data_IF_587700429796
#
_entry.id   IF_587700429796
#
_cell.length_a   1.000
_cell.length_b   1.000
_cell.length_c   1.000
_cell.angle_alpha   90.00
_cell.angle_beta   90.00
_cell.angle_gamma   90.00
#
_symmetry.space_group_name_H-M   'P 1'
#
loop_
_entity.id
_entity.type
_entity.pdbx_description
1 polymer ?
#
# COMPACT_ATOMS: atom_id res chain seq x y z
N UNK A 1 -26.31 -24.86 61.89
CA UNK A 1 -27.85 -24.62 61.52
C UNK A 1 -27.62 -23.01 60.96
N UNK A 2 -28.48 -22.71 59.73
CA UNK A 2 -28.04 -21.50 59.14
C UNK A 2 -28.94 -20.48 60.42
N UNK A 3 -28.25 -18.83 60.77
CA UNK A 3 -28.84 -18.23 61.93
C UNK A 3 -29.58 -17.28 61.16
N UNK A 4 -30.48 -17.44 60.58
CA UNK A 4 -31.94 -16.44 59.85
C UNK A 4 -32.77 -17.43 58.97
N UNK A 5 -34.07 -17.01 58.92
CA UNK A 5 -35.15 -17.59 58.31
C UNK A 5 -34.99 -17.23 56.66
N UNK A 6 -35.34 -18.32 55.96
CA UNK A 6 -35.16 -17.87 54.45
C UNK A 6 -36.46 -18.32 54.25
N UNK A 7 -36.89 -17.11 53.26
CA UNK A 7 -38.69 -17.00 52.78
C UNK A 7 -38.84 -17.81 52.07
N UNK A 8 -39.76 -18.72 51.57
CA UNK A 8 -39.62 -19.55 50.90
C UNK A 8 -41.44 -20.02 50.46
N UNK A 9 -41.37 -19.56 49.36
CA UNK A 9 -42.86 -19.63 48.49
C UNK A 9 -43.27 -19.94 47.04
N UNK A 10 -44.51 -20.56 46.99
CA UNK A 10 -44.83 -20.63 45.60
C UNK A 10 -44.73 -19.13 44.39
N UNK A 11 -44.11 -19.55 43.16
CA UNK A 11 -44.03 -18.40 42.16
C UNK A 11 -43.58 -19.15 41.04
N UNK A 12 -44.82 -18.83 39.91
CA UNK A 12 -44.64 -18.97 38.42
C UNK A 12 -43.51 -18.50 37.68
N UNK A 13 -42.64 -19.12 37.13
CA UNK A 13 -41.53 -19.07 36.53
C UNK A 13 -41.36 -19.02 34.69
N UNK A 14 -41.62 -18.04 34.29
CA UNK A 14 -41.45 -18.27 32.93
C UNK A 14 -39.77 -18.51 31.80
N UNK A 15 -40.17 -19.16 30.83
CA UNK A 15 -38.62 -19.58 30.63
C UNK A 15 -39.07 -18.45 28.90
N UNK A 16 -37.63 -18.16 28.69
CA UNK A 16 -37.69 -17.27 27.65
C UNK A 16 -36.92 -17.82 27.04
N UNK A 17 -37.19 -17.72 25.84
CA UNK A 17 -36.60 -18.38 24.15
C UNK A 17 -34.94 -17.94 23.96
N UNK A 18 -34.52 -17.33 24.70
CA UNK A 18 -32.94 -16.74 23.88
C UNK A 18 -32.18 -17.96 25.03
N UNK A 19 -31.44 -18.82 24.53
CA UNK A 19 -30.74 -19.90 25.40
C UNK A 19 -29.09 -19.30 24.87
N UNK A 20 -28.38 -19.20 25.81
CA UNK A 20 -26.83 -19.30 25.67
C UNK A 20 -25.70 -20.19 25.09
N UNK A 21 -26.95 -21.39 24.61
CA UNK A 21 -25.99 -22.54 24.11
C UNK A 21 -26.47 -22.30 22.28
N UNK A 22 -26.91 -21.23 21.74
CA UNK A 22 -27.87 -20.50 20.67
C UNK A 22 -26.80 -18.87 20.55
N UNK A 23 -26.20 -18.79 21.26
CA UNK A 23 -24.98 -17.65 20.99
C UNK A 23 -23.62 -17.83 21.35
N UNK A 24 -23.13 -19.01 21.90
CA UNK A 24 -21.77 -19.45 21.23
C UNK A 24 -21.31 -19.24 20.06
N UNK A 25 -20.41 -18.69 19.93
CA UNK A 25 -19.38 -18.38 18.90
C UNK A 25 -17.50 -18.57 18.87
N UNK A 26 -17.22 -19.53 17.70
CA UNK A 26 -15.77 -19.87 18.43
C UNK A 26 -15.69 -20.18 16.66
N UNK A 27 -14.17 -19.67 16.39
CA UNK A 27 -13.57 -19.95 15.08
C UNK A 27 -11.67 -20.01 15.14
N UNK A 28 -11.47 -21.02 14.65
CA UNK A 28 -10.01 -21.15 14.49
C UNK A 28 -9.54 -20.73 12.81
N UNK A 29 -9.86 -21.31 12.18
CA UNK A 29 -9.32 -20.74 10.46
C UNK A 29 -10.66 -20.84 9.52
N UNK A 30 -11.47 -20.43 9.07
CA UNK A 30 -12.77 -20.63 8.46
C UNK A 30 -12.97 -19.55 6.96
N UNK A 31 -13.42 -19.31 5.64
CA UNK A 31 -13.68 -18.46 5.10
C UNK A 31 -13.30 -17.20 5.35
N UNK A 32 -12.91 -16.44 3.67
CA UNK A 32 -12.37 -15.04 4.35
C UNK A 32 -13.46 -14.41 2.96
N UNK A 33 -13.68 -13.19 2.91
CA UNK A 33 -14.62 -12.25 1.95
C UNK A 33 -13.97 -12.68 0.70
N UNK A 34 -14.44 -12.60 -0.45
CA UNK A 34 -13.57 -12.64 -1.88
C UNK A 34 -13.05 -11.53 -1.98
N UNK A 35 -13.17 -10.12 -1.99
CA UNK A 35 -13.10 -8.60 -2.10
C UNK A 35 -12.01 -8.67 -1.13
N UNK A 36 -11.97 -8.24 0.22
CA UNK A 36 -11.32 -7.60 1.19
C UNK A 36 -10.24 -8.17 2.35
N UNK A 37 -10.46 -10.13 1.84
CA UNK A 37 -9.90 -11.08 2.25
C UNK A 37 -10.16 -11.25 3.65
N UNK A 38 -11.06 -10.18 4.47
CA UNK A 38 -11.46 -9.94 5.42
C UNK A 38 -12.37 -11.14 6.28
N UNK A 39 -12.33 -11.51 7.21
CA UNK A 39 -13.42 -12.27 8.19
C UNK A 39 -14.36 -11.93 7.73
N UNK A 40 -15.52 -12.65 7.67
CA UNK A 40 -16.63 -12.95 7.34
C UNK A 40 -17.57 -12.53 8.51
N UNK A 41 -18.38 -11.69 8.34
CA UNK A 41 -19.02 -11.28 10.33
C UNK A 41 -20.42 -12.86 10.82
N UNK A 42 -20.78 -13.22 9.76
CA UNK A 42 -22.08 -14.35 9.78
C UNK A 42 -21.90 -15.31 10.79
N UNK A 43 -22.59 -15.33 12.06
CA UNK A 43 -22.48 -16.94 12.82
C UNK A 43 -22.60 -17.90 12.01
N UNK A 44 -23.28 -18.23 10.96
CA UNK A 44 -23.62 -19.54 10.51
C UNK A 44 -22.98 -19.92 9.52
N UNK A 45 -22.00 -19.34 9.31
CA UNK A 45 -20.49 -19.14 7.97
C UNK A 45 -19.46 -19.26 9.30
N UNK A 46 -19.20 -19.36 10.26
CA UNK A 46 -18.33 -19.52 11.25
C UNK A 46 -17.50 -18.30 10.94
N UNK A 47 -18.07 -17.04 10.91
CA UNK A 47 -17.37 -15.58 11.21
C UNK A 47 -16.88 -15.36 12.39
N UNK A 48 -15.95 -14.41 12.07
CA UNK A 48 -15.07 -13.84 13.21
C UNK A 48 -15.58 -12.95 14.15
N UNK A 49 -15.12 -12.03 15.25
CA UNK A 49 -15.09 -11.12 16.05
C UNK A 49 -14.61 -9.93 15.22
N UNK A 50 -15.38 -9.13 15.51
CA UNK A 50 -15.12 -7.15 14.31
C UNK A 50 -14.46 -7.22 15.61
N UNK A 51 -13.07 -6.61 15.51
CA UNK A 51 -12.39 -5.81 15.98
C UNK A 51 -12.45 -4.33 15.88
N UNK A 52 -12.86 -3.65 16.35
CA UNK A 52 -13.60 -2.23 15.81
C UNK A 52 -12.43 -0.79 16.35
N UNK A 53 -12.48 0.17 16.70
CA UNK A 53 -11.88 1.22 17.12
C UNK A 53 -11.35 1.09 18.65
N UNK A 54 -12.96 0.84 19.22
CA UNK A 54 -12.68 0.83 20.90
C UNK A 54 -11.73 0.09 20.96
N UNK A 55 -11.98 -1.48 20.54
CA UNK A 55 -10.86 -2.52 20.84
C UNK A 55 -9.49 -2.11 20.73
N UNK A 56 -9.32 -1.39 19.89
CA UNK A 56 -8.01 -0.96 19.30
C UNK A 56 -7.11 -0.12 20.31
N UNK A 57 -8.01 1.11 21.08
CA UNK A 57 -7.83 2.31 21.35
C UNK A 57 -7.78 1.81 23.09
N UNK A 58 -8.35 0.62 23.29
CA UNK A 58 -7.94 -0.23 25.03
C UNK A 58 -6.45 -0.78 24.68
N UNK A 59 -6.14 -1.65 23.07
CA UNK A 59 -5.13 -2.23 23.56
C UNK A 59 -3.83 -1.46 23.31
N UNK A 60 -4.26 0.06 22.80
CA UNK A 60 -3.31 1.16 22.79
C UNK A 60 -2.78 1.68 24.18
N UNK A 61 -3.68 2.14 25.14
CA UNK A 61 -3.82 2.70 26.22
C UNK A 61 -3.16 1.82 27.04
N UNK A 62 -3.34 0.34 27.04
CA UNK A 62 -2.59 -0.86 27.74
C UNK A 62 -0.92 -0.69 26.92
N UNK A 63 -0.77 0.04 26.05
CA UNK A 63 0.67 -0.07 25.54
C UNK A 63 1.11 -1.15 24.76
N UNK A 64 -0.14 -2.28 24.66
CA UNK A 64 0.30 -3.92 23.89
C UNK A 64 0.36 -3.39 22.43
N UNK A 65 1.67 -3.12 21.79
CA UNK A 65 1.49 -2.79 20.68
C UNK A 65 1.74 -4.09 19.83
N UNK A 66 2.34 -5.02 20.03
CA UNK A 66 2.56 -6.19 19.53
C UNK A 66 1.43 -7.02 18.85
N UNK A 67 0.45 -7.08 20.32
CA UNK A 67 -1.15 -7.81 20.34
C UNK A 67 -1.86 -7.14 19.36
N UNK A 68 -1.97 -5.62 19.43
CA UNK A 68 -2.54 -4.70 18.46
C UNK A 68 -2.12 -5.04 16.54
N UNK A 69 -0.70 -5.55 16.86
CA UNK A 69 -0.06 -5.95 15.31
C UNK A 69 -0.47 -7.14 15.02
N UNK A 70 -0.68 -7.98 15.92
CA UNK A 70 -0.69 -9.71 15.74
C UNK A 70 -2.30 -9.97 15.09
N UNK A 71 -3.59 -8.30 16.43
CA UNK A 71 -4.60 -8.85 15.65
C UNK A 71 -5.48 -8.18 14.15
N UNK A 72 -4.79 -7.28 14.08
CA UNK A 72 -5.03 -6.50 13.21
C UNK A 72 -4.20 -6.52 11.70
N UNK A 73 -3.16 -7.17 11.83
CA UNK A 73 -2.09 -7.27 10.58
C UNK A 73 -1.64 -8.92 10.23
N UNK A 74 -1.47 -10.06 11.47
CA UNK A 74 -1.05 -11.44 11.39
C UNK A 74 -1.74 -12.17 11.29
N UNK A 75 -3.39 -11.81 11.85
CA UNK A 75 -4.39 -12.59 11.80
C UNK A 75 -5.59 -12.32 11.06
N UNK A 76 -5.79 -10.92 10.55
CA UNK A 76 -6.41 -10.43 9.68
C UNK A 76 -6.48 -11.00 8.33
N UNK A 77 -5.40 -10.01 7.98
CA UNK A 77 -5.22 -9.17 6.47
C UNK A 77 -3.49 -9.57 6.09
N UNK A 78 -2.86 -10.45 6.64
CA UNK A 78 -1.20 -10.38 6.10
C UNK A 78 -1.42 -10.32 4.94
N UNK A 79 -0.85 -9.63 3.87
CA UNK A 79 -0.39 -9.56 2.71
C UNK A 79 0.73 -9.04 1.92
N UNK A 80 1.23 -9.18 0.82
CA UNK A 80 2.82 -8.90 0.39
C UNK A 80 2.56 -8.15 -0.74
N UNK A 81 3.19 -6.84 -1.04
CA UNK A 81 2.89 -5.76 -2.20
C UNK A 81 4.24 -5.69 -2.63
N UNK A 82 4.73 -5.43 -3.87
CA UNK A 82 5.87 -4.97 -4.56
C UNK A 82 5.67 -3.60 -4.99
N UNK A 83 6.99 -3.18 -4.47
CA UNK A 83 7.40 -1.08 -4.77
C UNK A 83 8.41 -0.90 -5.39
N UNK A 84 8.16 -0.74 -6.61
CA UNK A 84 9.29 -0.13 -7.17
C UNK A 84 10.41 1.14 -6.64
N UNK A 85 11.48 0.68 -6.56
CA UNK A 85 12.21 1.96 -5.77
C UNK A 85 12.20 3.24 -6.31
N UNK A 86 12.95 3.52 -7.49
CA UNK A 86 12.80 4.71 -8.32
C UNK A 86 11.57 5.42 -8.52
N UNK A 87 10.44 4.57 -8.87
CA UNK A 87 9.12 5.49 -8.82
C UNK A 87 8.36 5.51 -7.99
N UNK A 88 9.02 5.03 -6.91
CA UNK A 88 7.93 4.46 -5.38
C UNK A 88 6.52 4.43 -5.63
N UNK A 89 6.46 3.37 -6.52
CA UNK A 89 4.88 3.20 -7.14
C UNK A 89 4.74 1.22 -6.98
N UNK A 90 3.44 0.72 -6.85
CA UNK A 90 3.34 -0.91 -6.72
C UNK A 90 3.64 -1.18 -7.95
N UNK A 91 4.52 -2.26 -8.16
CA UNK A 91 5.05 -3.05 -9.37
C UNK A 91 3.87 -4.13 -9.17
N UNK A 92 3.41 -4.79 -10.13
CA UNK A 92 2.67 -5.59 -10.30
C UNK A 92 3.46 -7.19 -10.64
N UNK A 93 2.64 -8.19 -10.64
CA UNK A 93 3.15 -10.01 -11.29
C UNK A 93 2.93 -9.92 -12.24
N UNK A 94 3.23 -9.44 -13.04
CA UNK A 94 2.61 -9.94 -14.95
C UNK A 94 3.66 -10.92 -15.32
N UNK A 95 3.28 -11.95 -16.32
CA UNK A 95 4.20 -12.07 -17.42
C UNK A 95 4.67 -11.20 -18.32
N UNK A 96 5.60 -11.00 -18.19
CA UNK A 96 6.34 -10.40 -19.20
C UNK A 96 7.46 -10.83 -20.17
N UNK A 97 8.07 -10.70 -21.86
CA UNK A 97 8.43 -11.44 -22.82
C UNK A 97 10.01 -10.69 -22.07
N UNK A 98 10.85 -11.83 -21.79
CA UNK A 98 12.01 -11.68 -21.67
C UNK A 98 12.94 -11.95 -22.71
N UNK A 99 14.18 -10.63 -23.58
CA UNK A 99 14.50 -10.80 -24.42
C UNK A 99 15.13 -12.78 -24.56
N UNK A 100 14.76 -13.24 -25.88
CA UNK A 100 14.96 -14.63 -25.66
C UNK A 100 13.44 -15.21 -25.49
N UNK A 101 12.32 -15.28 -25.71
CA UNK A 101 10.83 -15.19 -26.06
C UNK A 101 10.38 -16.15 -25.31
N UNK A 102 10.84 -16.27 -24.19
CA UNK A 102 10.35 -16.78 -22.81
C UNK A 102 9.23 -15.85 -22.11
N UNK A 103 8.03 -16.13 -22.04
CA UNK A 103 7.19 -15.38 -20.78
C UNK A 103 7.72 -16.21 -19.35
N UNK A 104 7.96 -14.69 -18.90
CA UNK A 104 8.69 -14.87 -17.32
C UNK A 104 7.42 -14.47 -16.24
N UNK A 105 7.33 -15.04 -15.47
CA UNK A 105 6.03 -14.70 -14.55
C UNK A 105 7.23 -13.79 -13.08
N UNK A 106 6.89 -12.75 -13.18
CA UNK A 106 7.76 -12.08 -12.51
C UNK A 106 7.31 -10.52 -11.48
N UNK A 107 7.69 -10.56 -10.86
CA UNK A 107 7.33 -8.63 -10.19
C UNK A 107 8.41 -7.21 -11.66
N UNK A 108 7.05 -6.53 -11.84
CA UNK A 108 7.30 -6.36 -13.27
C UNK A 108 7.08 -4.79 -13.50
N UNK A 109 7.51 -3.74 -13.26
CA UNK A 109 7.05 -2.12 -13.67
C UNK A 109 6.61 -1.52 -15.01
N UNK A 110 5.37 -2.04 -15.51
CA UNK A 110 5.65 -1.53 -16.69
C UNK A 110 6.21 -0.35 -17.20
N UNK A 111 5.99 0.93 -16.44
CA UNK A 111 6.30 2.08 -16.44
C UNK A 111 7.50 2.64 -16.60
N UNK A 112 8.36 1.79 -16.26
CA UNK A 112 9.95 1.93 -15.86
C UNK A 112 10.55 1.11 -16.77
N UNK A 113 9.84 -0.19 -17.47
CA UNK A 113 10.35 -1.30 -17.99
C UNK A 113 11.71 -1.89 -17.11
N UNK A 114 11.72 -2.16 -15.96
CA UNK A 114 12.55 -2.56 -15.35
C UNK A 114 12.17 -3.71 -14.08
N UNK A 115 12.75 -5.43 -13.99
CA UNK A 115 12.68 -5.93 -12.75
C UNK A 115 13.73 -6.24 -11.73
N UNK A 116 14.40 -4.93 -12.20
CA UNK A 116 15.42 -4.92 -11.24
C UNK A 116 15.39 -3.47 -9.86
N UNK A 117 15.83 -3.84 -8.56
CA UNK A 117 14.88 -2.47 -7.79
C UNK A 117 13.84 -2.68 -7.25
N UNK A 118 12.90 -4.08 -7.55
CA UNK A 118 11.80 -4.12 -6.47
C UNK A 118 11.60 -4.52 -5.08
N UNK A 119 11.44 -4.04 -4.12
CA UNK A 119 11.29 -4.29 -3.09
C UNK A 119 9.57 -5.09 -2.41
N UNK A 120 9.97 -6.16 -1.83
CA UNK A 120 8.66 -6.97 -1.21
C UNK A 120 8.45 -6.68 0.30
N UNK A 121 7.23 -5.68 0.26
CA UNK A 121 6.82 -5.22 1.52
C UNK A 121 5.31 -5.82 1.83
N UNK A 122 5.90 -5.99 3.43
CA UNK A 122 4.56 -6.77 4.02
C UNK A 122 3.04 -5.36 4.24
N UNK A 123 2.00 -5.42 3.80
CA UNK A 123 1.37 -4.73 4.08
C UNK A 123 0.06 -5.04 4.16
N UNK A 124 -1.11 -4.57 5.24
CA UNK A 124 -2.65 -5.38 5.32
C UNK A 124 -3.28 -5.43 3.95
N UNK A 125 -4.12 -6.32 3.43
CA UNK A 125 -5.00 -6.32 2.30
C UNK A 125 -6.01 -5.08 2.02
N UNK A 126 -6.30 -5.04 3.23
CA UNK A 126 -7.21 -3.80 3.00
C UNK A 126 -6.53 -2.46 2.11
N UNK A 127 -5.15 -1.56 2.75
CA UNK A 127 -4.41 -1.15 1.86
C UNK A 127 -3.78 -1.21 0.66
N UNK A 128 -3.80 -2.23 0.64
CA UNK A 128 -3.50 -2.74 -1.07
C UNK A 128 -4.87 -2.29 -2.02
N UNK A 129 -6.03 -3.02 -1.44
CA UNK A 129 -6.86 -2.28 -2.08
C UNK A 129 -7.27 -0.86 -2.39
N UNK A 130 -7.15 0.03 -0.96
CA UNK A 130 -7.41 1.16 -1.07
C UNK A 130 -6.48 1.56 -1.90
N UNK A 131 -4.98 1.47 -2.16
CA UNK A 131 -4.16 1.93 -3.38
C UNK A 131 -4.70 1.99 -4.90
N UNK A 132 -5.53 0.57 -5.13
CA UNK A 132 -6.14 0.14 -6.13
C UNK A 132 -7.40 0.77 -6.29
N UNK A 133 -8.28 1.18 -5.83
CA UNK A 133 -9.16 2.08 -5.97
C UNK A 133 -9.13 3.52 -6.06
N UNK A 134 -7.68 4.57 -4.68
CA UNK A 134 -7.55 5.22 -5.45
C UNK A 134 -6.33 5.45 -6.91
N UNK A 135 -5.74 4.91 -7.25
CA UNK A 135 -4.93 4.42 -8.43
C UNK A 135 -6.58 4.41 -9.80
N UNK A 136 -7.48 3.81 -9.40
CA UNK A 136 -8.78 3.87 -10.32
C UNK A 136 -9.30 5.40 -10.62
N UNK A 137 -9.30 6.08 -9.84
CA UNK A 137 -9.64 7.59 -9.46
C UNK A 137 -8.15 8.60 -9.76
N UNK A 138 -7.71 7.93 -10.48
CA UNK A 138 -6.06 8.52 -10.72
C UNK A 138 -5.53 9.78 -9.51
N UNK A 139 -5.52 9.00 -7.99
CA UNK A 139 -4.83 9.52 -7.21
C UNK A 139 -3.85 8.72 -7.35
N UNK A 140 -2.30 9.02 -7.42
CA UNK A 140 -1.09 8.30 -6.93
C UNK A 140 -0.61 8.34 -5.82
N UNK A 141 -0.76 7.06 -5.11
CA UNK A 141 0.05 6.91 -3.47
C UNK A 141 1.33 6.73 -3.83
N UNK A 142 2.06 7.12 -2.86
CA UNK A 142 3.91 6.92 -3.12
C UNK A 142 4.11 6.56 -2.13
N UNK A 143 4.59 5.30 -2.43
CA UNK A 143 5.52 4.59 -1.22
C UNK A 143 6.65 4.90 -1.15
N UNK A 144 7.69 5.45 0.12
CA UNK A 144 8.70 5.58 0.11
C UNK A 144 9.40 4.68 0.97
N UNK A 145 10.72 3.61 0.73
CA UNK A 145 11.15 2.86 1.78
C UNK A 145 12.05 3.78 2.55
N UNK A 146 12.60 3.03 3.45
CA UNK A 146 13.59 3.44 4.31
C UNK A 146 15.39 3.40 3.65
N UNK A 147 15.03 2.33 2.77
CA UNK A 147 16.43 2.30 2.33
C UNK A 147 16.95 3.63 1.23
N UNK A 148 15.80 4.55 0.53
CA UNK A 148 15.80 5.57 0.68
C UNK A 148 16.40 6.86 1.09
N UNK A 149 15.73 6.75 2.58
CA UNK A 149 16.17 7.39 3.46
C UNK A 149 17.25 7.07 4.08
N UNK A 150 17.91 6.36 4.11
CA UNK A 150 18.95 5.75 3.79
C UNK A 150 20.50 6.08 3.00
N UNK A 151 19.89 6.25 1.97
CA UNK A 151 20.41 7.05 0.76
C UNK A 151 20.44 8.41 1.05
N UNK A 152 19.30 8.97 1.58
CA UNK A 152 19.05 10.24 1.54
C UNK A 152 19.30 10.84 2.63
N UNK A 153 19.77 10.58 3.77
CA UNK A 153 20.79 11.01 4.65
C UNK A 153 22.02 10.69 4.72
N UNK A 154 22.43 9.50 3.55
CA UNK A 154 23.66 9.71 3.30
C UNK A 154 23.64 10.62 2.30
N UNK A 155 22.98 10.91 1.40
CA UNK A 155 23.32 12.25 0.36
C UNK A 155 22.84 13.53 1.16
N UNK A 156 22.22 13.78 1.98
CA UNK A 156 22.73 14.88 2.44
C UNK A 156 23.60 15.13 3.82
N UNK A 157 23.99 14.43 4.35
CA UNK A 157 25.49 14.12 5.05
C UNK A 157 26.83 14.57 4.16
N UNK A 158 26.79 13.71 2.73
CA UNK A 158 27.55 14.32 1.84
C UNK A 158 27.47 15.60 1.42
N UNK A 159 26.19 16.46 1.36
CA UNK A 159 26.25 17.26 1.37
C UNK A 159 26.76 18.39 2.04
N UNK A 160 26.55 18.24 3.59
CA UNK A 160 27.33 19.02 4.79
C UNK A 160 28.96 18.64 4.67
N UNK A 161 29.12 16.96 4.39
CA UNK A 161 30.37 16.93 4.16
C UNK A 161 31.21 18.29 3.05
N UNK A 162 30.64 18.00 2.13
CA UNK A 162 30.76 18.84 0.48
C UNK A 162 30.75 20.12 1.12
N UNK A 163 29.75 21.04 2.01
CA UNK A 163 29.94 22.22 2.25
C UNK A 163 30.76 22.39 3.16
N UNK A 164 31.38 21.54 3.87
CA UNK A 164 32.78 21.86 4.85
C UNK A 164 33.95 21.52 3.75
N UNK A 165 33.87 20.93 2.71
CA UNK A 165 35.12 20.62 1.93
C UNK A 165 34.88 22.19 0.83
N UNK A 166 33.78 22.93 1.03
CA UNK A 166 34.46 24.11 0.18
C UNK A 166 34.66 24.81 0.85
N UNK A 167 34.43 25.36 2.44
CA UNK A 167 35.43 25.65 3.39
C UNK A 167 37.36 25.26 3.34
N UNK A 168 37.46 24.53 3.18
CA UNK A 168 38.85 24.37 2.52
C UNK A 168 38.97 23.70 1.04
N UNK A 169 39.44 24.71 0.64
CA UNK A 169 39.36 24.36 -1.30
C UNK A 169 39.62 23.19 -1.89
N UNK A 170 39.11 22.21 -2.06
CA UNK A 170 39.68 21.08 -2.51
C UNK A 170 38.43 20.71 -3.69
N UNK A 171 39.01 20.84 -5.27
CA UNK A 171 38.36 20.66 -6.27
C UNK A 171 38.30 18.87 -6.27
N UNK A 172 37.05 18.60 -6.31
CA UNK A 172 36.09 17.32 -6.53
C UNK A 172 35.73 17.29 -7.93
N UNK A 173 36.59 16.24 -8.67
CA UNK A 173 36.25 15.91 -9.73
C UNK A 173 34.65 15.45 -10.25
N UNK A 174 34.20 16.12 -11.34
CA UNK A 174 32.79 15.54 -11.70
C UNK A 174 32.86 13.92 -12.02
N UNK A 175 31.91 12.67 -11.30
CA UNK A 175 31.61 12.19 -12.02
C UNK A 175 30.25 11.20 -11.71
N UNK A 176 29.16 11.56 -12.48
CA UNK A 176 27.66 10.90 -12.46
C UNK A 176 26.31 11.22 -12.08
N UNK A 177 26.09 12.04 -13.91
CA UNK A 177 24.92 12.32 -13.98
C UNK A 177 23.58 11.24 -13.53
N UNK A 178 22.86 11.48 -13.09
CA UNK A 178 21.21 11.25 -13.17
C UNK A 178 20.33 12.45 -13.35
N UNK A 179 20.28 12.62 -14.22
CA UNK A 179 19.20 13.70 -14.44
C UNK A 179 17.56 13.23 -15.48
N UNK A 180 16.52 13.00 -14.31
CA UNK A 180 15.87 12.58 -14.49
C UNK A 180 15.22 13.57 -16.09
N UNK A 181 15.39 13.42 -16.70
CA UNK A 181 14.72 14.73 -18.43
C UNK A 181 13.87 14.06 -18.83
N UNK A 182 13.15 12.74 -18.46
CA UNK A 182 11.98 12.06 -19.23
C UNK A 182 10.56 13.29 -19.41
N UNK A 183 10.10 13.77 -18.06
CA UNK A 183 8.87 14.42 -17.88
C UNK A 183 8.26 16.10 -18.33
N UNK A 184 9.75 16.71 -19.07
CA UNK A 184 9.83 17.50 -19.66
C UNK A 184 10.01 17.89 -21.67
N UNK A 185 10.24 16.93 -21.73
CA UNK A 185 11.18 16.62 -23.41
C UNK A 185 9.83 15.97 -24.09
N UNK A 186 8.64 15.06 -23.19
CA UNK A 186 7.46 14.92 -23.95
C UNK A 186 6.53 15.88 -24.52
N UNK A 187 6.58 16.85 -23.25
CA UNK A 187 5.38 17.74 -23.93
C UNK A 187 6.30 18.99 -24.67
N UNK A 188 7.12 19.26 -24.82
CA UNK A 188 8.07 20.25 -25.52
C UNK A 188 8.03 19.43 -27.21
N UNK A 189 8.40 18.16 -27.21
CA UNK A 189 8.64 17.81 -28.21
C UNK A 189 7.19 17.72 -29.36
N UNK A 190 5.95 17.28 -28.93
CA UNK A 190 4.71 17.41 -28.84
C UNK A 190 3.89 19.01 -29.71
N UNK A 191 4.50 20.03 -28.68
CA UNK A 191 4.03 21.48 -29.35
C UNK A 191 4.95 21.96 -29.79
N UNK A 192 6.08 21.29 -30.75
CA UNK A 192 7.04 21.91 -31.73
C UNK A 192 6.45 21.18 -32.96
N UNK A 193 6.01 19.87 -32.81
CA UNK A 193 5.90 19.31 -34.31
C UNK A 193 4.58 19.74 -34.90
N UNK A 194 3.77 20.04 -33.76
CA UNK A 194 1.97 21.09 -34.14
C UNK A 194 2.49 22.44 -34.97
N UNK A 195 3.18 22.89 -34.39
CA UNK A 195 3.28 24.77 -34.80
C UNK A 195 4.22 24.64 -36.40
N UNK A 196 5.03 23.58 -36.39
CA UNK A 196 6.05 23.01 -38.08
C UNK A 196 4.67 22.84 -39.13
N UNK A 197 3.49 21.90 -38.70
CA UNK A 197 2.35 21.73 -39.58
C UNK A 197 1.16 22.26 -40.22
N UNK A 198 1.42 23.97 -39.33
CA UNK A 198 0.66 24.99 -39.20
C UNK A 198 1.18 25.58 -40.28
N UNK A 199 2.60 25.97 -40.46
CA UNK A 199 3.41 27.18 -40.88
C UNK A 199 3.41 26.50 -42.68
N UNK A 200 3.34 25.21 -42.87
CA UNK A 200 3.80 25.00 -44.18
C UNK A 200 2.00 24.54 -45.03
N UNK A 201 0.91 24.73 -44.61
CA UNK A 201 -0.14 25.19 -45.00
C UNK A 201 -0.73 26.46 -45.25
N UNK A 202 0.48 27.59 -44.51
CA UNK A 202 -0.35 28.73 -44.45
C UNK A 202 0.41 29.73 -45.56
N UNK A 203 1.47 28.99 -46.32
CA UNK A 203 2.61 29.30 -47.11
C UNK A 203 2.49 28.79 -48.66
N UNK A 204 1.60 27.70 -48.64
CA UNK A 204 0.94 27.43 -50.15
C UNK A 204 -0.71 27.98 -50.24
N UNK A 205 -1.15 28.76 -49.59
CA UNK A 205 -2.29 30.09 -50.13
C UNK A 205 -1.76 31.08 -50.42
N UNK A 206 -0.42 31.55 -50.95
CA UNK A 206 -0.18 32.27 -51.82
C UNK A 206 0.73 32.62 -52.70
N UNK A 207 0.62 31.38 -53.76
CA UNK A 207 1.07 31.17 -54.36
C UNK A 207 0.16 30.84 -55.24
N UNK A 208 -1.22 31.22 -55.34
CA UNK A 208 -2.12 31.04 -56.33
C UNK A 208 -3.37 31.95 -56.58
N UNK A 209 -2.55 33.71 -56.56
CA UNK A 209 -3.32 34.76 -56.95
C UNK A 209 -2.37 35.06 -58.34
#
# INVERSE_FOLDING_TARGET
MMHCPIFMGPTFYQRLIHMAEDKVKFRNTRPMHPLTRQIVADRKIFGGFRFEEIERDCLLAHGAAANLHKRLFTVSDSSQMHVYQTCTRVANVIQWPVPGGKKVRGPYYPFCQSSENIVKISVPYGAKLLYQELFSMLICLKFKTEEEKAAQIIASAAQVVAGAAKFVGVRESREGDVVCTCDQRRRRRRRRSQHRRRRSWQGQRSLLA
#
